data_IF_912905607103
#
_entry.id   IF_912905607103
#
_cell.length_a   1.000
_cell.length_b   1.000
_cell.length_c   1.000
_cell.angle_alpha   90.00
_cell.angle_beta   90.00
_cell.angle_gamma   90.00
#
_symmetry.space_group_name_H-M   'P 1'
#
loop_
_entity.id
_entity.type
_entity.pdbx_description
1 polymer ?
#
# COMPACT_ATOMS: atom_id res chain seq x y z
N UNK A 1 -0.83 21.58 -5.44
CA UNK A 1 -1.47 20.73 -4.94
C UNK A 1 -0.53 19.27 -4.67
N UNK A 2 -1.07 18.87 -3.48
CA UNK A 2 -0.27 17.92 -3.03
C UNK A 2 -0.86 16.66 -3.16
N UNK A 3 -0.34 15.88 -3.96
CA UNK A 3 -0.81 14.38 -4.28
C UNK A 3 -0.26 12.92 -3.19
N UNK A 4 -0.95 13.78 -1.77
CA UNK A 4 -0.42 12.42 -1.11
C UNK A 4 -0.99 10.90 -1.35
N UNK A 5 -1.32 10.74 -2.33
CA UNK A 5 -1.77 9.26 -3.14
C UNK A 5 -0.62 8.81 -3.65
N UNK A 6 0.78 10.19 -4.77
CA UNK A 6 1.43 9.65 -5.46
C UNK A 6 2.54 9.51 -4.24
N UNK A 7 3.06 10.15 -3.23
CA UNK A 7 4.11 10.14 -2.31
C UNK A 7 3.61 8.59 -1.91
N UNK A 8 2.49 8.07 -1.10
CA UNK A 8 2.55 6.27 -0.93
C UNK A 8 2.79 5.87 -1.84
N UNK A 9 2.39 6.09 -3.33
CA UNK A 9 2.88 5.50 -4.34
C UNK A 9 4.25 5.15 -4.45
N UNK A 10 5.11 5.87 -4.26
CA UNK A 10 6.91 6.50 -4.40
C UNK A 10 6.81 5.06 -3.18
N UNK A 11 6.74 5.79 -1.82
CA UNK A 11 6.87 5.19 -0.89
C UNK A 11 6.69 3.41 -0.92
N UNK A 12 5.90 3.09 -1.27
CA UNK A 12 5.63 1.96 -1.53
C UNK A 12 6.06 0.72 -2.79
N UNK A 13 6.29 1.65 -3.52
CA UNK A 13 7.09 1.25 -4.96
C UNK A 13 8.46 0.70 -4.49
N UNK A 14 9.15 1.14 -3.62
CA UNK A 14 10.48 1.20 -3.16
C UNK A 14 9.99 0.00 -2.02
N UNK A 15 8.95 -0.59 -1.64
CA UNK A 15 8.82 -1.56 -0.30
C UNK A 15 8.92 -2.64 -1.53
N UNK A 16 8.24 -2.50 -2.26
CA UNK A 16 7.15 -3.06 -3.42
C UNK A 16 8.15 -3.45 -4.59
N UNK A 17 8.96 -3.89 -5.03
CA UNK A 17 9.41 -3.89 -6.33
C UNK A 17 8.58 -4.41 -6.78
N UNK A 18 8.31 -5.96 -6.58
CA UNK A 18 7.62 -6.61 -7.52
C UNK A 18 6.18 -5.82 -8.01
N UNK A 19 5.93 -5.26 -7.47
CA UNK A 19 4.49 -4.23 -8.17
C UNK A 19 4.55 -2.88 -8.68
N UNK A 20 4.81 -2.49 -9.60
CA UNK A 20 4.46 -1.16 -10.82
C UNK A 20 3.21 -0.20 -9.82
N UNK A 21 3.84 0.90 -9.91
CA UNK A 21 3.42 2.62 -9.26
C UNK A 21 2.21 2.44 -9.65
N UNK A 22 1.88 1.98 -10.70
CA UNK A 22 0.94 2.22 -11.67
C UNK A 22 -0.51 1.05 -11.00
N UNK A 23 0.04 0.09 -10.55
CA UNK A 23 -0.74 -1.03 -9.82
C UNK A 23 -0.88 -0.68 -8.60
N UNK A 24 -0.33 0.06 -8.11
CA UNK A 24 -0.37 0.38 -6.35
C UNK A 24 -1.39 1.63 -6.57
N UNK A 25 -0.99 2.60 -7.77
CA UNK A 25 -2.31 3.58 -7.37
C UNK A 25 -3.68 3.01 -7.24
N UNK A 26 -3.40 2.69 -8.76
CA UNK A 26 -5.08 1.78 -9.12
C UNK A 26 -5.56 1.15 -7.40
N UNK A 27 -4.91 0.34 -6.69
CA UNK A 27 -4.85 -0.43 -5.40
C UNK A 27 -5.12 0.64 -4.16
N UNK A 28 -4.96 1.56 -4.24
CA UNK A 28 -4.69 2.77 -2.90
C UNK A 28 -6.65 2.94 -2.85
N UNK A 29 -7.37 2.52 -2.02
CA UNK A 29 -9.09 3.13 -1.49
C UNK A 29 -8.79 3.91 -0.47
N UNK A 30 -9.92 5.14 -0.92
CA UNK A 30 -10.08 5.75 0.45
C UNK A 30 -11.29 5.01 1.49
N UNK A 31 -11.06 4.53 2.75
CA UNK A 31 -11.77 3.42 3.46
C UNK A 31 -12.88 4.22 4.15
N UNK A 32 -14.10 3.16 4.03
CA UNK A 32 -15.65 3.90 4.60
C UNK A 32 -15.44 4.65 5.82
N UNK A 33 -14.45 4.06 6.60
CA UNK A 33 -14.41 4.42 8.05
C UNK A 33 -13.37 5.41 8.52
N UNK A 34 -14.09 6.67 8.54
CA UNK A 34 -13.17 8.04 8.24
C UNK A 34 -11.78 7.56 10.27
N UNK A 35 -12.13 6.67 10.52
CA UNK A 35 -11.24 6.14 11.83
C UNK A 35 -9.79 5.45 11.09
N UNK A 36 -10.08 4.63 9.81
CA UNK A 36 -8.66 4.26 9.16
C UNK A 36 -7.99 4.74 8.52
N UNK A 37 -8.00 6.41 8.55
CA UNK A 37 -7.50 7.24 8.13
C UNK A 37 -7.68 7.67 6.55
N UNK A 38 -7.15 8.18 5.77
CA UNK A 38 -7.70 9.15 4.67
C UNK A 38 -7.36 7.93 3.26
N UNK A 39 -6.22 7.27 3.53
CA UNK A 39 -6.13 6.27 2.17
C UNK A 39 -5.67 4.66 2.64
N UNK A 40 -6.37 3.99 2.24
CA UNK A 40 -6.26 2.69 2.40
C UNK A 40 -5.80 1.60 1.03
N UNK A 41 -4.71 0.67 1.65
CA UNK A 41 -4.00 -0.01 0.72
C UNK A 41 -4.34 -1.23 0.52
N UNK A 42 -4.91 -1.79 -0.16
CA UNK A 42 -5.30 -3.41 0.21
C UNK A 42 -4.03 -4.28 -0.24
N UNK A 43 -3.49 -5.07 0.48
CA UNK A 43 -2.41 -5.80 0.74
C UNK A 43 -2.94 -7.23 -0.36
N UNK A 44 -4.79 -7.25 -0.66
CA UNK A 44 -4.90 -8.43 -0.75
C UNK A 44 -4.63 -9.30 -2.53
N UNK A 45 -3.83 -8.42 -3.03
CA UNK A 45 -3.26 -8.59 -3.99
C UNK A 45 -2.20 -8.85 -4.32
N UNK A 46 -1.26 -8.06 -2.90
CA UNK A 46 -0.08 -8.72 -2.81
C UNK A 46 0.40 -9.90 -2.18
N UNK A 47 -0.45 -10.92 -1.41
CA UNK A 47 -1.13 -12.04 -1.32
C UNK A 47 -0.05 -13.08 -1.92
N UNK A 48 -0.81 -12.94 -3.17
CA UNK A 48 -1.02 -14.23 -4.35
C UNK A 48 0.95 -13.87 -5.08
N UNK A 49 0.90 -12.69 -4.62
CA UNK A 49 2.61 -12.02 -5.73
C UNK A 49 3.66 -12.71 -4.63
N UNK A 50 3.51 -12.14 -3.39
CA UNK A 50 4.50 -12.71 -2.70
C UNK A 50 4.34 -14.05 -1.61
N UNK A 51 3.26 -15.19 -2.26
CA UNK A 51 2.81 -15.84 -1.45
C UNK A 51 3.07 -15.69 0.01
N UNK A 52 2.47 -14.54 0.46
CA UNK A 52 2.41 -14.55 2.23
C UNK A 52 1.06 -13.85 2.47
N UNK A 53 0.52 -14.45 3.73
CA UNK A 53 -0.38 -13.65 4.01
C UNK A 53 -0.87 -11.95 3.82
N UNK A 54 -1.61 -11.42 3.47
CA UNK A 54 -1.89 -10.23 3.48
C UNK A 54 -1.07 -9.46 4.82
N UNK A 55 -1.98 -10.01 5.83
CA UNK A 55 -2.22 -9.23 7.18
C UNK A 55 -0.21 -9.01 7.64
N UNK A 56 0.42 -10.31 7.58
CA UNK A 56 2.42 -10.41 6.90
C UNK A 56 2.39 -9.07 6.59
N UNK A 57 2.25 -9.10 4.96
CA UNK A 57 2.47 -8.26 3.91
C UNK A 57 2.39 -6.79 4.48
N UNK A 58 1.18 -6.36 5.19
CA UNK A 58 0.94 -5.31 5.85
C UNK A 58 1.85 -5.07 7.12
N UNK A 59 1.78 -5.89 8.25
CA UNK A 59 2.71 -5.64 9.22
C UNK A 59 4.37 -5.51 8.19
N UNK A 60 4.93 -6.21 7.47
CA UNK A 60 6.02 -5.27 6.78
C UNK A 60 6.00 -4.61 6.18
N UNK A 61 4.90 -4.34 5.49
CA UNK A 61 5.24 -2.58 4.88
C UNK A 61 4.96 -1.64 6.00
N UNK A 62 3.96 -1.93 7.04
CA UNK A 62 4.60 -0.81 7.87
C UNK A 62 5.53 -1.03 9.03
N UNK A 63 6.10 -1.84 9.02
CA UNK A 63 7.51 -1.91 9.68
C UNK A 63 8.52 -1.40 8.84
N UNK A 64 8.61 -1.32 7.43
CA UNK A 64 9.27 -0.96 6.02
C UNK A 64 8.76 0.79 6.30
N UNK A 65 7.35 1.07 5.91
CA UNK A 65 7.01 2.70 5.82
C UNK A 65 7.36 3.24 7.02
N UNK A 66 8.21 3.65 7.58
CA UNK A 66 9.07 4.67 8.34
C UNK A 66 8.79 6.30 7.76
N UNK A 67 8.65 6.68 8.42
CA UNK A 67 8.00 8.36 8.05
C UNK A 67 9.29 9.13 7.49
#
# INVERSE_FOLDING_TARGET
>A
MIDFKSKIVTGLSGLIESVQPKEIEGMIEVPADSNMGDFAFPCFKLARIFRKSPNLIAEDIAGRFEE
#
